data_IF_726832341066
#
_entry.id   IF_726832341066
#
_cell.length_a   1.000
_cell.length_b   1.000
_cell.length_c   1.000
_cell.angle_alpha   90.00
_cell.angle_beta   90.00
_cell.angle_gamma   90.00
#
_symmetry.space_group_name_H-M   'P 1'
#
loop_
_entity.id
_entity.type
_entity.pdbx_description
1 polymer ?
#
# COMPACT_ATOMS: atom_id res chain seq x y z
N UNK A 1 -11.05 -43.31 -2.96
CA UNK A 1 -10.45 -41.77 -3.08
C UNK A 1 -9.93 -41.07 -3.67
N UNK A 2 -10.17 -41.65 -5.03
CA UNK A 2 -9.80 -40.62 -6.37
C UNK A 2 -10.80 -40.23 -6.91
N UNK A 3 -12.31 -40.81 -6.56
CA UNK A 3 -13.69 -39.97 -7.22
C UNK A 3 -14.08 -38.64 -6.58
N UNK A 4 -13.34 -38.40 -5.33
CA UNK A 4 -13.52 -37.08 -4.67
C UNK A 4 -12.59 -35.47 -5.19
N UNK A 5 -11.48 -36.59 -5.53
CA UNK A 5 -10.30 -35.32 -5.68
C UNK A 5 -10.55 -34.90 -7.35
N UNK A 6 -11.23 -35.63 -8.04
CA UNK A 6 -11.42 -35.20 -9.53
C UNK A 6 -12.86 -34.68 -9.09
N UNK A 7 -14.11 -34.27 -7.94
CA UNK A 7 -15.69 -33.89 -7.98
C UNK A 7 -14.68 -32.57 -7.93
N UNK A 8 -14.16 -32.68 -6.71
CA UNK A 8 -13.13 -31.00 -6.15
C UNK A 8 -12.43 -30.30 -7.57
N UNK A 9 -11.80 -30.96 -8.15
CA UNK A 9 -11.31 -30.64 -9.18
C UNK A 9 -12.12 -29.73 -10.01
N UNK A 10 -13.22 -30.90 -10.37
CA UNK A 10 -14.19 -30.42 -11.69
C UNK A 10 -14.74 -29.10 -11.01
N UNK A 11 -15.39 -28.46 -10.25
CA UNK A 11 -16.00 -27.57 -9.10
C UNK A 11 -14.92 -26.51 -9.17
N UNK A 12 -13.55 -26.58 -9.18
CA UNK A 12 -12.95 -25.66 -8.87
C UNK A 12 -12.60 -25.22 -10.72
N UNK A 13 -12.67 -25.95 -11.43
CA UNK A 13 -12.12 -25.84 -13.15
C UNK A 13 -13.64 -25.54 -13.52
N UNK A 14 -14.82 -25.63 -13.22
CA UNK A 14 -16.25 -25.18 -13.51
C UNK A 14 -16.59 -23.70 -12.76
N UNK A 15 -16.27 -23.43 -11.71
CA UNK A 15 -16.30 -21.99 -11.46
C UNK A 15 -15.09 -21.22 -12.73
N UNK A 16 -16.35 -20.92 -13.81
CA UNK A 16 -15.49 -20.24 -14.75
C UNK A 16 -14.83 -19.02 -14.16
N UNK A 17 -13.63 -18.79 -14.81
CA UNK A 17 -12.93 -17.38 -14.74
C UNK A 17 -13.86 -16.42 -14.30
N UNK A 18 -14.28 -16.05 -13.21
CA UNK A 18 -14.77 -14.78 -13.27
C UNK A 18 -14.30 -14.05 -13.65
N UNK A 19 -14.90 -12.63 -14.27
CA UNK A 19 -13.96 -11.60 -14.54
C UNK A 19 -13.31 -10.89 -13.22
N UNK A 20 -11.91 -10.59 -14.25
CA UNK A 20 -10.98 -10.72 -13.17
C UNK A 20 -11.11 -9.52 -11.99
N UNK A 21 -11.88 -8.75 -12.32
CA UNK A 21 -12.39 -7.18 -11.62
C UNK A 21 -13.69 -7.69 -10.45
N UNK A 22 -14.72 -8.87 -10.61
CA UNK A 22 -15.28 -9.36 -9.89
C UNK A 22 -14.37 -9.66 -8.54
N UNK A 23 -13.16 -10.81 -8.86
CA UNK A 23 -12.35 -10.98 -7.60
C UNK A 23 -11.91 -9.85 -6.76
N UNK A 24 -11.25 -8.72 -7.75
CA UNK A 24 -11.55 -7.36 -6.86
C UNK A 24 -12.71 -6.87 -6.22
N UNK A 25 -13.77 -6.90 -6.54
CA UNK A 25 -14.91 -6.30 -5.67
C UNK A 25 -15.35 -7.14 -4.78
N UNK A 26 -14.82 -8.76 -4.76
CA UNK A 26 -14.61 -9.23 -3.35
C UNK A 26 -13.87 -9.49 -2.42
N UNK A 27 -12.57 -9.04 -3.07
CA UNK A 27 -11.68 -9.00 -2.05
C UNK A 27 -11.60 -7.30 -0.96
N UNK A 28 -12.53 -6.62 -1.82
CA UNK A 28 -13.10 -5.53 -1.06
C UNK A 28 -14.12 -5.49 -0.09
N UNK A 29 -15.44 -6.42 -0.90
CA UNK A 29 -16.40 -6.72 -0.36
C UNK A 29 -16.27 -7.51 1.13
N UNK A 30 -15.38 -8.59 0.89
CA UNK A 30 -15.25 -9.38 2.02
C UNK A 30 -15.12 -8.41 3.23
N UNK A 31 -13.74 -7.88 3.50
CA UNK A 31 -13.53 -7.55 4.87
C UNK A 31 -15.03 -6.04 5.07
N UNK A 32 -15.47 -5.75 4.55
CA UNK A 32 -16.20 -4.72 4.73
C UNK A 32 -17.42 -5.30 5.09
N UNK A 33 -18.13 -6.19 4.55
CA UNK A 33 -19.46 -7.38 4.70
C UNK A 33 -19.05 -7.85 6.30
N UNK A 34 -18.38 -8.54 6.67
CA UNK A 34 -17.56 -9.04 7.56
C UNK A 34 -17.76 -8.64 8.63
N UNK A 35 -16.99 -7.59 8.70
CA UNK A 35 -17.07 -6.16 9.55
C UNK A 35 -18.58 -5.64 10.12
N UNK A 36 -19.29 -5.46 8.94
CA UNK A 36 -20.56 -5.03 9.36
C UNK A 36 -21.47 -6.10 10.04
N UNK A 37 -21.28 -7.31 9.89
CA UNK A 37 -21.81 -7.91 11.18
C UNK A 37 -21.67 -8.38 12.74
N UNK A 38 -22.37 -8.59 13.58
CA UNK A 38 -21.64 -8.26 14.75
C UNK A 38 -20.26 -9.21 15.07
N UNK A 39 -19.67 -8.54 16.28
CA UNK A 39 -18.22 -9.45 16.50
C UNK A 39 -18.69 -11.15 17.24
N UNK A 40 -18.28 -12.11 16.60
CA UNK A 40 -18.42 -13.07 16.65
C UNK A 40 -16.96 -13.95 16.18
N UNK A 41 -16.86 -14.74 17.18
CA UNK A 41 -15.53 -16.10 16.25
C UNK A 41 -15.92 -16.64 14.70
N UNK A 42 -17.01 -16.52 14.21
CA UNK A 42 -17.55 -17.15 13.23
C UNK A 42 -16.88 -16.02 11.93
N UNK A 43 -16.73 -14.70 12.37
CA UNK A 43 -16.22 -13.90 11.55
C UNK A 43 -14.87 -14.73 10.87
N UNK A 44 -13.94 -15.02 12.11
CA UNK A 44 -12.48 -15.57 11.69
C UNK A 44 -12.73 -17.00 10.66
N UNK A 45 -13.41 -17.59 10.99
CA UNK A 45 -13.59 -19.27 10.37
C UNK A 45 -14.01 -18.89 8.71
N UNK A 46 -14.63 -18.12 9.01
CA UNK A 46 -15.73 -17.63 7.51
C UNK A 46 -14.46 -16.67 6.28
N UNK A 47 -14.35 -15.85 6.89
CA UNK A 47 -12.64 -15.06 6.03
C UNK A 47 -11.63 -15.58 5.89
N UNK A 48 -11.00 -16.79 6.71
CA UNK A 48 -10.01 -17.59 5.81
C UNK A 48 -10.36 -18.02 4.38
N UNK A 49 -11.16 -19.20 4.45
CA UNK A 49 -11.58 -20.04 3.32
C UNK A 49 -12.01 -18.99 2.21
N UNK A 50 -12.78 -17.68 2.50
CA UNK A 50 -12.94 -16.94 1.37
C UNK A 50 -11.60 -16.04 0.89
N UNK A 51 -10.96 -15.41 2.00
CA UNK A 51 -9.56 -14.51 1.35
C UNK A 51 -8.51 -15.63 0.92
N UNK A 52 -8.78 -17.07 1.26
CA UNK A 52 -7.70 -17.93 0.65
C UNK A 52 -8.07 -18.55 -0.49
N UNK A 53 -9.60 -18.51 -0.78
CA UNK A 53 -10.35 -18.78 -2.35
C UNK A 53 -10.06 -17.67 -2.98
N UNK A 54 -9.84 -16.48 -2.92
CA UNK A 54 -9.97 -15.12 -3.61
C UNK A 54 -7.98 -15.13 -4.04
N UNK A 55 -7.35 -15.63 -3.16
CA UNK A 55 -6.00 -15.66 -3.06
C UNK A 55 -5.85 -16.68 -4.31
N UNK A 56 -5.90 -17.88 -3.91
CA UNK A 56 -6.04 -18.75 -4.74
C UNK A 56 -6.05 -18.78 -6.45
N UNK A 57 -7.34 -17.80 -6.25
CA UNK A 57 -7.74 -17.87 -7.84
C UNK A 57 -7.36 -16.49 -8.73
N UNK A 58 -6.76 -15.30 -7.77
CA UNK A 58 -6.10 -14.81 -7.89
C UNK A 58 -4.55 -14.73 -8.40
N UNK A 59 -4.28 -16.08 -7.98
CA UNK A 59 -2.90 -16.44 -8.54
C UNK A 59 -2.42 -17.38 -9.09
N UNK A 60 -3.93 -18.39 -9.57
CA UNK A 60 -4.13 -19.15 -10.92
C UNK A 60 -4.63 -18.50 -12.03
N UNK A 61 -4.61 -17.32 -11.92
CA UNK A 61 -5.58 -16.78 -13.46
C UNK A 61 -4.87 -16.65 -14.32
N UNK A 62 -5.18 -17.20 -15.25
CA UNK A 62 -4.27 -17.17 -16.83
C UNK A 62 -4.03 -15.83 -17.08
N UNK A 63 -2.93 -15.20 -16.86
CA UNK A 63 -2.10 -14.56 -17.16
C UNK A 63 -1.91 -14.63 -19.03
N UNK A 64 -3.02 -13.53 -19.43
CA UNK A 64 -2.78 -13.62 -20.65
C UNK A 64 -1.40 -12.76 -21.44
N UNK A 65 -1.21 -12.27 -22.77
CA UNK A 65 -0.30 -11.78 -23.08
C UNK A 65 -0.70 -10.24 -22.90
N UNK A 66 -1.59 -10.21 -23.01
CA UNK A 66 -2.12 -8.84 -23.47
C UNK A 66 -2.62 -7.97 -22.01
N UNK A 67 -3.61 -8.73 -21.20
CA UNK A 67 -3.85 -8.49 -19.71
C UNK A 67 -2.83 -8.45 -19.10
N UNK A 68 -1.79 -9.03 -19.21
CA UNK A 68 -0.58 -9.78 -18.02
C UNK A 68 -0.11 -8.47 -17.16
N UNK A 69 -0.02 -7.16 -17.97
CA UNK A 69 0.67 -6.20 -16.59
C UNK A 69 -0.67 -5.77 -15.17
N UNK A 70 -1.80 -5.75 -16.19
CA UNK A 70 -3.22 -5.65 -14.91
C UNK A 70 -3.34 -6.20 -14.25
N UNK A 71 -3.14 -7.99 -14.55
CA UNK A 71 -3.65 -9.33 -13.86
C UNK A 71 -2.54 -9.23 -12.95
N UNK A 72 -1.10 -9.10 -13.20
CA UNK A 72 0.11 -8.87 -11.72
C UNK A 72 0.05 -7.30 -11.16
N UNK A 73 -0.63 -6.40 -11.88
CA UNK A 73 -0.95 -5.13 -10.73
C UNK A 73 -1.67 -5.80 -9.56
N UNK A 74 -3.33 -6.62 -10.58
CA UNK A 74 -4.24 -6.87 -9.39
C UNK A 74 -3.82 -7.67 -8.55
N UNK A 75 -3.08 -8.72 -8.70
CA UNK A 75 -2.30 -9.70 -8.31
C UNK A 75 -2.04 -9.06 -6.99
N UNK A 76 -1.21 -8.12 -6.79
CA UNK A 76 -0.28 -7.51 -5.87
C UNK A 76 -1.46 -7.11 -5.05
N UNK A 77 -2.88 -6.22 -5.28
CA UNK A 77 -3.59 -5.67 -4.69
C UNK A 77 -4.33 -7.04 -3.82
N UNK A 78 -4.50 -7.90 -4.72
CA UNK A 78 -5.30 -9.19 -4.13
C UNK A 78 -4.21 -9.68 -2.77
N UNK A 79 -3.08 -9.66 -2.77
CA UNK A 79 -1.97 -10.33 -1.76
C UNK A 79 -2.14 -9.42 -0.58
N UNK A 80 -2.24 -7.91 -0.93
CA UNK A 80 -2.24 -6.92 -0.34
C UNK A 80 -4.07 -7.07 0.83
N UNK A 81 -4.52 -7.54 -0.27
CA UNK A 81 -6.04 -7.08 0.63
C UNK A 81 -6.36 -8.69 1.08
N UNK A 82 -5.79 -9.79 0.87
CA UNK A 82 -5.54 -10.91 1.44
C UNK A 82 -5.20 -10.91 2.63
N UNK A 83 -3.65 -10.18 3.08
CA UNK A 83 -3.03 -9.82 4.22
C UNK A 83 -3.69 -9.19 5.57
N UNK A 84 -4.25 -7.72 4.33
CA UNK A 84 -5.11 -7.21 5.37
C UNK A 84 -6.49 -7.77 6.35
N UNK A 85 -7.17 -8.78 5.17
CA UNK A 85 -8.13 -9.32 5.77
C UNK A 85 -7.61 -10.10 7.02
N UNK A 86 -7.00 -10.71 7.27
CA UNK A 86 -6.38 -11.84 7.90
C UNK A 86 -6.00 -10.85 9.24
N UNK A 87 -5.30 -9.67 8.71
CA UNK A 87 -4.86 -8.82 10.09
C UNK A 87 -6.02 -8.42 10.74
N UNK A 88 -7.48 -7.95 10.23
CA UNK A 88 -8.53 -7.77 10.86
C UNK A 88 -9.32 -8.85 11.90
N UNK A 89 -9.15 -9.98 10.95
CA UNK A 89 -10.21 -11.10 11.31
C UNK A 89 -9.41 -12.28 11.92
N UNK A 90 -7.94 -12.48 11.97
CA UNK A 90 -7.24 -13.26 12.76
C UNK A 90 -6.31 -12.79 13.55
N UNK A 91 -5.54 -11.67 13.54
CA UNK A 91 -5.03 -11.03 14.39
C UNK A 91 -5.71 -10.12 15.14
N UNK A 92 -6.26 -8.77 14.75
CA UNK A 92 -7.19 -8.06 15.62
C UNK A 92 -8.16 -9.00 16.26
N UNK A 93 -9.40 -9.93 14.97
CA UNK A 93 -10.05 -10.35 15.30
C UNK A 93 -11.45 -9.52 16.22
N UNK A 94 -11.20 -8.67 16.47
CA UNK A 94 -12.72 -7.72 16.82
C UNK A 94 -12.02 -6.43 16.34
N UNK A 95 -12.21 -5.63 15.38
CA UNK A 95 -11.09 -4.43 15.23
C UNK A 95 -12.19 -3.49 15.70
N UNK A 96 -13.99 -3.66 16.09
CA UNK A 96 -14.33 -2.28 17.41
C UNK A 96 -14.12 -2.18 18.28
N UNK A 97 -13.44 -3.36 19.05
CA UNK A 97 -13.04 -2.94 20.72
C UNK A 97 -11.39 -2.18 20.49
N UNK A 98 -11.03 -2.28 19.72
CA UNK A 98 -9.36 -2.49 18.92
C UNK A 98 -9.32 -1.08 18.13
N UNK A 99 -9.68 -0.72 17.04
CA UNK A 99 -9.71 0.52 15.94
C UNK A 99 -10.39 1.29 16.06
N UNK A 100 -10.38 2.52 17.07
CA UNK A 100 -11.10 3.61 16.93
C UNK A 100 -10.48 5.02 16.97
N UNK A 101 -11.25 5.73 16.46
CA UNK A 101 -10.88 6.95 16.45
C UNK A 101 -11.42 7.78 17.42
N UNK A 102 -10.58 8.05 18.44
CA UNK A 102 -10.85 9.06 19.37
C UNK A 102 -11.58 10.45 19.18
N UNK A 103 -12.41 10.60 19.07
CA UNK A 103 -13.27 12.03 19.12
C UNK A 103 -13.08 12.25 20.78
N UNK A 104 -12.99 14.00 20.14
CA UNK A 104 -13.22 14.52 21.79
C UNK A 104 -14.05 14.32 22.86
N UNK A 105 -13.91 13.78 24.07
CA UNK A 105 -15.00 13.39 24.81
C UNK A 105 -15.82 12.04 24.36
N UNK A 106 -15.53 11.16 23.47
CA UNK A 106 -16.13 9.69 23.56
C UNK A 106 -15.11 9.28 24.00
N UNK A 107 -15.56 7.85 24.91
CA UNK A 107 -15.19 7.30 26.00
C UNK A 107 -15.04 5.57 24.79
N UNK A 108 -13.92 5.04 25.02
CA UNK A 108 -14.02 3.65 24.35
C UNK A 108 -14.84 2.41 24.10
N UNK A 109 -15.80 3.08 25.39
CA UNK A 109 -16.63 1.85 25.79
C UNK A 109 -17.97 2.17 24.68
N UNK A 110 -18.25 3.73 24.88
CA UNK A 110 -19.47 4.66 24.04
C UNK A 110 -19.25 4.04 22.46
N UNK A 111 -18.14 3.71 22.41
CA UNK A 111 -17.48 3.70 20.93
C UNK A 111 -17.81 2.06 20.64
N UNK A 112 -17.47 1.41 21.26
CA UNK A 112 -17.67 0.08 21.30
C UNK A 112 -19.17 -0.14 21.24
N UNK A 113 -20.23 0.17 22.06
CA UNK A 113 -21.38 0.21 22.25
C UNK A 113 -22.04 0.62 21.19
N UNK A 114 -21.43 1.76 19.77
CA UNK A 114 -22.31 1.96 18.25
C UNK A 114 -21.75 1.10 17.45
N UNK A 115 -20.25 0.83 17.69
CA UNK A 115 -19.98 -0.26 16.24
C UNK A 115 -20.14 -1.59 16.67
N UNK A 116 -20.90 -2.34 18.02
CA UNK A 116 -20.82 -3.68 18.03
C UNK A 116 -21.95 -4.18 16.91
N UNK A 117 -23.23 -3.24 16.84
CA UNK A 117 -24.28 -3.49 15.82
C UNK A 117 -24.30 -2.65 14.55
N UNK A 118 -24.86 -3.72 13.75
CA UNK A 118 -24.91 -3.44 12.36
C UNK A 118 -25.79 -2.05 11.83
N UNK A 119 -24.52 -1.00 11.87
CA UNK A 119 -25.39 0.40 11.49
C UNK A 119 -24.90 1.27 10.61
N UNK A 120 -25.09 2.06 9.76
CA UNK A 120 -24.55 2.90 9.13
C UNK A 120 -23.67 3.67 9.26
N UNK A 121 -23.19 3.92 10.79
CA UNK A 121 -21.98 4.38 11.55
C UNK A 121 -20.83 3.49 11.75
N UNK A 122 -21.41 2.39 11.40
CA UNK A 122 -20.33 1.13 11.09
C UNK A 122 -19.94 1.35 10.30
N UNK A 123 -20.92 0.52 9.11
CA UNK A 123 -20.72 0.48 8.03
C UNK A 123 -19.20 1.72 7.24
N UNK A 124 -19.69 3.14 7.51
CA UNK A 124 -19.03 4.31 7.01
C UNK A 124 -17.20 4.04 8.33
N UNK A 125 -17.40 3.71 8.91
CA UNK A 125 -16.38 3.29 10.02
C UNK A 125 -15.57 2.26 9.17
N UNK A 126 -16.26 0.99 8.71
CA UNK A 126 -15.54 -0.29 8.20
C UNK A 126 -14.94 0.41 6.79
N UNK A 127 -15.54 1.82 6.12
CA UNK A 127 -15.40 1.89 4.52
C UNK A 127 -14.05 2.56 4.94
N UNK A 128 -13.87 3.54 6.23
CA UNK A 128 -12.58 4.53 6.17
C UNK A 128 -11.60 3.74 6.31
N UNK A 129 -11.91 3.24 7.43
CA UNK A 129 -10.77 1.80 7.77
C UNK A 129 -9.99 1.06 6.28
N UNK A 130 -10.76 0.43 5.53
CA UNK A 130 -10.21 -0.37 4.66
C UNK A 130 -9.75 0.21 3.56
N UNK A 131 -10.10 1.41 2.93
CA UNK A 131 -9.56 2.18 1.89
C UNK A 131 -9.03 2.74 2.19
N UNK A 132 -9.38 3.92 3.54
CA UNK A 132 -9.32 5.48 3.58
C UNK A 132 -7.70 5.70 4.29
N UNK A 133 -8.11 4.94 4.91
CA UNK A 133 -6.88 5.18 6.68
C UNK A 133 -6.36 3.89 6.95
N UNK A 134 -5.37 3.05 6.20
CA UNK A 134 -4.91 2.10 6.12
C UNK A 134 -3.85 2.16 7.24
N UNK A 135 -3.37 2.99 7.52
CA UNK A 135 -2.40 4.31 8.54
C UNK A 135 -2.36 4.58 9.61
N UNK A 136 -4.13 4.12 10.01
CA UNK A 136 -4.54 5.16 11.39
C UNK A 136 -4.39 6.30 11.45
N UNK A 137 -4.38 7.24 10.57
CA UNK A 137 -3.93 8.67 10.66
C UNK A 137 -5.36 9.53 11.72
N UNK A 138 -5.04 9.64 13.33
CA UNK A 138 -6.53 9.92 13.81
C UNK A 138 -6.91 9.04 14.73
N UNK A 139 -6.71 7.60 13.95
CA UNK A 139 -7.20 6.44 14.94
C UNK A 139 -5.92 6.23 16.11
N UNK A 140 -6.36 5.60 17.10
CA UNK A 140 -5.76 4.96 18.36
C UNK A 140 -4.34 4.06 17.75
N UNK A 141 -4.36 3.96 16.53
CA UNK A 141 -3.64 2.29 16.01
C UNK A 141 -2.21 3.58 14.86
N UNK A 142 -3.14 4.41 15.04
CA UNK A 142 -1.64 5.39 14.21
C UNK A 142 -0.82 4.87 13.88
N UNK A 143 0.77 4.83 12.80
CA UNK A 143 1.66 4.56 12.59
C UNK A 143 2.54 5.78 13.41
N UNK A 144 3.38 5.47 13.97
CA UNK A 144 3.97 6.12 14.67
C UNK A 144 5.20 7.24 13.75
N UNK A 145 5.21 8.56 14.48
CA UNK A 145 6.00 9.37 13.69
C UNK A 145 5.52 9.64 12.10
N UNK A 146 4.67 9.75 12.17
CA UNK A 146 3.77 10.46 10.76
C UNK A 146 3.74 11.40 10.99
N UNK A 147 4.57 12.59 9.64
CA UNK A 147 4.50 13.79 9.73
C UNK A 147 2.97 14.44 10.38
N UNK A 148 2.51 15.60 11.08
CA UNK A 148 1.86 15.82 11.53
C UNK A 148 0.50 16.35 10.61
N UNK A 149 -0.24 16.32 10.98
CA UNK A 149 -1.58 17.17 9.81
C UNK A 149 -1.19 18.14 10.00
N UNK A 150 -1.36 19.09 8.45
CA UNK A 150 -1.30 20.05 8.48
C UNK A 150 -2.32 20.72 7.63
N UNK A 151 -3.02 21.46 8.83
CA UNK A 151 -4.60 22.42 8.42
C UNK A 151 -4.19 22.77 7.22
N UNK A 152 -5.42 22.35 6.19
CA UNK A 152 -5.09 23.27 4.78
C UNK A 152 -6.55 23.52 4.73
N UNK A 153 -7.04 24.68 4.08
CA UNK A 153 -8.29 25.05 3.73
C UNK A 153 -8.45 23.48 2.04
N UNK A 154 -9.61 23.24 2.49
CA UNK A 154 -9.83 22.30 1.28
C UNK A 154 -9.44 22.77 -0.11
N UNK A 155 -9.95 23.56 -0.38
CA UNK A 155 -9.83 24.67 -1.78
C UNK A 155 -8.31 24.68 -1.91
N UNK A 156 -7.78 25.30 -1.05
CA UNK A 156 -6.32 25.41 -1.56
C UNK A 156 -5.10 23.50 -1.43
N UNK A 157 -5.61 22.92 -0.78
CA UNK A 157 -5.42 20.94 -0.95
C UNK A 157 -5.61 20.48 -2.04
N UNK A 158 -6.83 20.96 -2.72
CA UNK A 158 -7.59 20.64 -3.93
C UNK A 158 -6.67 21.18 -5.26
N UNK A 159 -5.92 22.46 -5.20
CA UNK A 159 -5.32 22.79 -5.96
C UNK A 159 -3.70 22.58 -5.66
N UNK A 160 -3.65 22.26 -4.86
CA UNK A 160 -1.85 21.90 -4.52
C UNK A 160 -2.13 20.13 -5.05
N UNK A 161 -2.93 19.82 -4.95
CA UNK A 161 -2.86 17.86 -4.88
C UNK A 161 -3.51 18.34 -6.61
N UNK A 162 -3.98 18.94 -7.30
CA UNK A 162 -4.18 18.82 -8.77
C UNK A 162 -3.32 19.51 -9.25
N UNK A 163 -2.87 20.36 -9.39
CA UNK A 163 -1.43 21.59 -10.08
C UNK A 163 -0.05 20.11 -9.99
N UNK A 164 -0.13 20.44 -8.89
CA UNK A 164 1.40 20.10 -8.00
C UNK A 164 2.03 18.91 -7.94
N UNK A 165 1.01 18.42 -7.13
CA UNK A 165 0.69 16.82 -6.58
C UNK A 165 0.48 15.45 -7.43
N UNK A 166 -0.58 15.76 -8.25
CA UNK A 166 -0.62 15.09 -9.71
C UNK A 166 0.31 15.70 -10.69
N UNK A 167 -0.10 17.05 -11.86
CA UNK A 167 0.20 17.36 -12.97
C UNK A 167 1.75 17.08 -12.77
N UNK A 168 2.08 18.01 -11.65
CA UNK A 168 3.69 18.47 -11.89
C UNK A 168 4.25 16.76 -11.64
N UNK A 169 3.70 15.93 -10.64
CA UNK A 169 4.46 15.35 -10.19
C UNK A 169 4.08 13.67 -11.21
N UNK A 170 3.13 13.78 -12.06
CA UNK A 170 2.78 13.00 -13.13
C UNK A 170 3.35 13.38 -14.10
N UNK A 171 3.60 14.24 -14.71
CA UNK A 171 4.52 14.55 -15.88
C UNK A 171 5.97 14.13 -15.81
N UNK A 172 6.65 14.64 -14.41
CA UNK A 172 8.08 14.04 -14.43
C UNK A 172 7.90 12.68 -13.97
N UNK A 173 6.84 12.06 -13.39
CA UNK A 173 6.74 10.49 -13.41
C UNK A 173 6.86 10.07 -15.04
N UNK A 174 6.09 10.39 -15.74
CA UNK A 174 6.10 10.43 -17.42
C UNK A 174 7.19 10.24 -18.10
N UNK A 175 7.89 11.59 -17.40
CA UNK A 175 9.37 11.32 -18.18
C UNK A 175 10.19 10.80 -17.95
N UNK A 176 10.54 10.42 -16.60
CA UNK A 176 11.62 9.36 -16.31
C UNK A 176 10.85 8.29 -16.65
N UNK A 177 9.54 7.82 -16.75
CA UNK A 177 9.35 6.77 -16.94
C UNK A 177 9.38 6.39 -18.49
N UNK A 178 9.25 7.14 -19.33
CA UNK A 178 9.19 7.06 -20.72
C UNK A 178 11.29 6.82 -21.32
N UNK A 179 11.96 7.84 -20.16
CA UNK A 179 13.24 7.59 -20.31
C UNK A 179 13.64 6.26 -19.83
N UNK A 180 13.50 6.24 -18.74
CA UNK A 180 13.62 4.50 -18.25
C UNK A 180 13.34 3.64 -19.43
N UNK A 181 12.14 3.73 -19.65
CA UNK A 181 11.51 2.50 -20.78
C UNK A 181 11.97 2.30 -22.05
N UNK A 182 12.77 3.82 -22.55
CA UNK A 182 13.59 3.80 -23.93
C UNK A 182 14.77 3.53 -23.85
N UNK A 183 15.07 3.04 -22.58
CA UNK A 183 16.99 2.50 -22.39
C UNK A 183 16.66 1.54 -23.40
N UNK A 184 18.14 1.35 -24.10
CA UNK A 184 18.02 -0.53 -24.63
C UNK A 184 18.07 -1.77 -23.92
N UNK A 185 18.83 -1.73 -22.53
CA UNK A 185 18.62 -2.39 -21.79
C UNK A 185 17.41 -2.94 -21.55
N UNK A 186 16.16 -1.89 -20.64
CA UNK A 186 15.55 -2.10 -20.20
C UNK A 186 13.96 -2.78 -21.29
N UNK A 187 14.30 -1.81 -22.57
CA UNK A 187 13.57 -2.08 -23.66
C UNK A 187 14.12 -3.68 -24.24
N UNK A 188 15.19 -3.62 -24.26
CA UNK A 188 15.46 -5.67 -25.30
C UNK A 188 15.81 -6.66 -24.03
N UNK A 189 15.74 -6.12 -22.75
CA UNK A 189 16.09 -7.43 -21.82
C UNK A 189 14.34 -6.78 -20.77
N UNK A 190 13.64 -6.62 -20.85
CA UNK A 190 12.41 -5.86 -20.42
C UNK A 190 11.36 -6.55 -20.65
N UNK A 191 10.28 -5.10 -20.79
CA UNK A 191 8.99 -5.91 -21.85
C UNK A 191 9.11 -5.86 -23.10
N UNK A 192 9.86 -5.33 -23.98
CA UNK A 192 9.92 -6.10 -25.45
C UNK A 192 11.08 -7.07 -26.17
N UNK A 193 12.05 -7.85 -25.59
CA UNK A 193 12.57 -8.54 -25.57
C UNK A 193 12.25 -9.49 -26.21
N UNK A 194 12.42 -9.63 -27.56
CA UNK A 194 11.58 -10.64 -29.03
C UNK A 194 11.90 -11.94 -28.87
N UNK A 195 13.08 -12.70 -27.76
CA UNK A 195 13.33 -13.56 -27.64
C UNK A 195 12.04 -14.08 -26.86
N UNK A 196 11.61 -13.57 -25.56
CA UNK A 196 11.00 -13.97 -24.77
C UNK A 196 9.48 -13.70 -24.53
N UNK A 197 9.39 -12.77 -26.14
CA UNK A 197 7.62 -12.82 -26.26
C UNK A 197 7.53 -13.79 -27.31
N UNK A 198 8.61 -14.28 -28.32
CA UNK A 198 8.65 -15.54 -29.12
C UNK A 198 8.69 -16.65 -27.90
N UNK A 199 8.95 -17.00 -26.90
CA UNK A 199 8.86 -18.39 -26.46
C UNK A 199 8.08 -18.06 -25.08
N UNK A 200 7.08 -17.01 -24.75
CA UNK A 200 6.77 -17.09 -23.90
C UNK A 200 6.86 -16.80 -22.35
N UNK A 201 8.69 -16.85 -22.47
CA UNK A 201 9.03 -16.98 -20.99
C UNK A 201 8.74 -15.02 -20.14
N UNK A 202 8.49 -15.04 -18.87
CA UNK A 202 8.73 -13.55 -18.39
C UNK A 202 10.62 -13.05 -18.68
N UNK A 203 10.38 -11.61 -18.84
CA UNK A 203 11.29 -10.58 -18.54
C UNK A 203 12.10 -10.82 -17.37
N UNK A 204 12.99 -11.19 -16.97
CA UNK A 204 13.70 -11.25 -15.95
C UNK A 204 14.75 -10.31 -16.44
N UNK A 205 14.53 -9.06 -15.73
CA UNK A 205 15.33 -7.60 -15.93
C UNK A 205 16.10 -7.64 -14.39
N UNK A 206 17.58 -8.80 -14.52
CA UNK A 206 18.38 -8.72 -13.63
C UNK A 206 19.32 -7.89 -13.75
N UNK A 207 18.97 -6.51 -12.77
CA UNK A 207 19.76 -5.48 -12.93
C UNK A 207 21.46 -5.65 -12.31
N UNK A 208 21.71 -6.75 -11.15
CA UNK A 208 22.78 -7.11 -10.86
C UNK A 208 23.87 -8.45 -11.28
N UNK A 209 22.82 -9.31 -11.31
CA UNK A 209 23.57 -10.75 -11.73
C UNK A 209 23.58 -10.74 -13.35
N UNK A 210 24.84 -11.17 -14.18
CA UNK A 210 24.58 -11.36 -15.62
C UNK A 210 23.98 -9.89 -16.69
N UNK A 211 24.04 -9.04 -16.20
CA UNK A 211 23.37 -8.05 -17.00
C UNK A 211 24.48 -7.61 -18.25
N UNK A 212 26.03 -7.41 -17.76
CA UNK A 212 26.81 -6.88 -18.44
C UNK A 212 27.10 -5.21 -18.46
N UNK A 213 26.19 -4.61 -17.67
CA UNK A 213 26.08 -3.15 -17.84
C UNK A 213 27.39 -2.97 -16.85
N UNK A 214 27.99 -2.03 -17.15
CA UNK A 214 28.82 -1.04 -15.97
C UNK A 214 27.80 -0.76 -15.02
N UNK A 215 28.78 -0.92 -14.18
CA UNK A 215 27.90 -0.13 -12.34
C UNK A 215 27.37 1.20 -12.67
N UNK A 216 27.90 2.19 -12.94
CA UNK A 216 27.36 3.04 -13.05
C UNK A 216 26.26 3.28 -13.53
N UNK A 217 26.03 2.69 -14.84
CA UNK A 217 24.64 2.24 -15.36
C UNK A 217 23.76 1.62 -14.52
N UNK A 218 24.08 0.61 -13.82
CA UNK A 218 23.31 -0.19 -13.30
C UNK A 218 22.55 1.03 -12.06
N UNK A 219 23.18 1.50 -11.42
CA UNK A 219 22.86 2.56 -10.17
C UNK A 219 21.95 3.35 -10.82
N UNK A 220 21.83 4.35 -12.16
CA UNK A 220 21.11 5.05 -12.79
C UNK A 220 20.09 4.74 -12.62
N UNK A 221 19.83 2.98 -13.65
CA UNK A 221 18.91 2.46 -13.67
C UNK A 221 18.14 1.96 -12.56
N UNK A 222 18.35 1.45 -11.36
CA UNK A 222 17.94 1.55 -10.33
C UNK A 222 17.82 2.49 -9.34
N UNK A 223 18.16 3.84 -9.87
CA UNK A 223 17.92 5.12 -9.58
C UNK A 223 16.36 5.40 -10.05
N UNK A 224 16.75 5.33 -11.14
CA UNK A 224 15.35 5.16 -12.22
C UNK A 224 13.90 4.78 -11.82
N UNK A 225 13.98 3.55 -11.35
CA UNK A 225 13.55 2.53 -11.14
C UNK A 225 12.74 3.02 -9.76
N UNK A 226 13.63 3.46 -8.71
CA UNK A 226 13.14 3.69 -7.36
C UNK A 226 12.36 5.34 -7.66
N UNK A 227 12.47 5.97 -8.41
CA UNK A 227 11.94 7.04 -8.89
C UNK A 227 10.77 6.88 -9.50
N UNK A 228 10.55 5.81 -10.10
CA UNK A 228 9.24 5.73 -10.77
C UNK A 228 8.17 4.93 -10.06
N UNK A 229 8.99 3.80 -8.76
CA UNK A 229 7.82 3.59 -8.31
C UNK A 229 7.38 4.22 -7.15
N UNK A 230 8.21 5.15 -6.51
CA UNK A 230 8.13 6.13 -5.22
C UNK A 230 7.00 7.25 -5.92
N UNK A 231 7.52 7.95 -7.23
CA UNK A 231 6.27 8.75 -7.72
C UNK A 231 5.23 8.19 -8.02
N UNK A 232 5.19 7.06 -9.17
CA UNK A 232 3.85 6.24 -9.70
C UNK A 232 2.99 5.70 -8.27
N UNK A 233 3.63 5.40 -7.04
CA UNK A 233 2.91 5.56 -5.80
C UNK A 233 1.60 6.18 -5.21
N UNK A 234 3.01 7.42 -5.28
CA UNK A 234 2.54 8.70 -4.65
C UNK A 234 0.80 9.47 -5.33
N UNK A 235 1.39 9.34 -6.97
CA UNK A 235 0.25 9.86 -8.12
C UNK A 235 -1.13 9.03 -7.82
N UNK A 236 -0.63 7.85 -7.60
CA UNK A 236 -2.21 6.57 -7.15
C UNK A 236 -2.84 6.92 -5.84
N UNK A 237 -2.13 7.35 -5.16
CA UNK A 237 -2.36 8.05 -3.18
C UNK A 237 -3.43 9.36 -3.79
N UNK A 238 -2.63 10.09 -4.31
CA UNK A 238 -2.72 11.62 -4.59
C UNK A 238 -4.46 11.52 -5.19
N UNK A 239 -4.37 10.96 -6.66
CA UNK A 239 -5.81 10.35 -7.40
C UNK A 239 -6.36 10.04 -6.57
N UNK A 240 -6.40 9.14 -5.60
CA UNK A 240 -7.41 8.47 -4.66
C UNK A 240 -8.29 9.82 -3.72
N UNK A 241 -6.93 10.16 -3.03
CA UNK A 241 -6.92 11.07 -2.08
C UNK A 241 -8.20 12.23 -2.52
N UNK A 242 -7.79 12.47 -4.00
CA UNK A 242 -8.71 14.13 -4.65
C UNK A 242 -10.02 13.37 -4.16
N UNK A 243 -10.41 12.15 -5.36
CA UNK A 243 -11.42 11.49 -5.15
C UNK A 243 -12.72 11.59 -3.46
N UNK A 244 -11.82 11.33 -3.14
CA UNK A 244 -12.69 11.08 -1.62
C UNK A 244 -12.50 12.89 -0.76
N UNK A 245 -11.73 13.47 -0.75
CA UNK A 245 -11.72 14.67 -0.67
C UNK A 245 -12.90 15.98 -1.17
N UNK A 246 -12.73 15.69 -2.81
CA UNK A 246 -13.95 16.09 -3.06
C UNK A 246 -15.21 15.90 -3.18
N UNK A 247 -15.35 14.50 -2.73
CA UNK A 247 -16.96 14.08 -2.39
C UNK A 247 -16.91 14.16 -0.91
N UNK A 248 -16.26 15.08 0.11
CA UNK A 248 -16.02 15.11 1.80
C UNK A 248 -16.50 14.17 1.93
N UNK A 249 -16.14 13.03 1.57
CA UNK A 249 -15.97 11.81 2.31
C UNK A 249 -14.99 11.68 3.39
N UNK A 250 -13.66 12.49 3.23
CA UNK A 250 -12.68 12.18 4.02
C UNK A 250 -12.15 13.98 4.46
N UNK A 251 -12.01 13.88 5.43
CA UNK A 251 -11.17 15.59 5.80
C UNK A 251 -9.53 15.43 5.43
N UNK A 252 -9.30 16.70 4.94
CA UNK A 252 -8.10 16.89 4.49
C UNK A 252 -6.40 16.24 5.05
N UNK A 253 -6.47 16.52 6.55
CA UNK A 253 -6.04 15.80 7.33
C UNK A 253 -5.42 14.44 7.72
N UNK A 254 -6.37 13.70 7.07
CA UNK A 254 -6.61 12.48 7.64
C UNK A 254 -5.32 11.79 5.64
N UNK A 255 -5.35 12.71 4.70
CA UNK A 255 -4.91 12.86 3.48
C UNK A 255 -2.95 13.24 3.77
N UNK A 256 -2.83 12.19 4.46
CA UNK A 256 -1.02 12.68 4.27
C UNK A 256 -0.50 11.65 3.11
N UNK A 257 0.93 12.65 3.11
CA UNK A 257 2.32 11.61 2.10
C UNK A 257 1.64 10.36 2.09
N UNK A 258 1.73 9.14 1.23
CA UNK A 258 2.08 7.82 1.50
C UNK A 258 3.27 7.95 2.00
N UNK A 259 4.43 8.25 1.39
CA UNK A 259 5.92 8.06 2.08
C UNK A 259 5.85 8.70 3.25
N UNK A 260 6.65 8.84 4.11
CA UNK A 260 7.20 9.40 5.47
C UNK A 260 8.19 10.33 4.75
N UNK A 261 9.25 10.87 5.96
CA UNK A 261 10.10 11.65 5.79
C UNK A 261 11.71 11.19 5.36
N UNK A 262 12.49 11.11 4.19
CA UNK A 262 13.63 11.37 4.48
C UNK A 262 14.85 12.14 5.28
N UNK A 263 14.19 13.17 5.83
CA UNK A 263 15.00 13.21 6.53
C UNK A 263 15.72 12.49 8.05
N UNK A 264 17.02 12.32 8.37
CA UNK A 264 17.66 11.61 9.60
C UNK A 264 17.40 10.19 9.13
N UNK A 265 17.47 9.67 7.77
CA UNK A 265 17.58 8.76 7.37
C UNK A 265 18.98 8.06 7.17
N UNK A 266 19.97 7.41 7.90
CA UNK A 266 20.86 7.04 7.61
C UNK A 266 21.29 5.46 7.63
N UNK A 267 20.31 4.98 8.04
CA UNK A 267 20.58 3.44 7.97
C UNK A 267 19.45 2.80 6.91
N UNK A 268 19.53 1.67 6.53
CA UNK A 268 18.82 1.14 5.79
C UNK A 268 17.05 0.77 6.29
N UNK A 269 17.46 0.28 7.67
CA UNK A 269 16.58 0.02 8.76
C UNK A 269 15.95 1.29 8.87
N UNK A 270 16.41 2.60 9.14
CA UNK A 270 15.45 3.94 8.98
C UNK A 270 14.74 3.92 8.08
N UNK A 271 15.39 4.00 6.72
CA UNK A 271 14.95 4.19 5.09
C UNK A 271 13.20 3.41 5.14
N UNK A 272 13.45 1.95 5.25
CA UNK A 272 12.12 1.14 5.25
C UNK A 272 11.32 1.27 6.35
N UNK A 273 11.68 1.86 7.85
CA UNK A 273 10.75 1.70 9.16
C UNK A 273 9.82 3.31 8.52
N UNK A 274 10.74 4.31 8.48
CA UNK A 274 10.47 5.95 8.57
C UNK A 274 10.36 5.91 6.76
N UNK A 275 9.99 5.22 5.93
CA UNK A 275 9.95 5.77 4.85
C UNK A 275 8.53 5.14 4.04
N UNK A 276 9.05 3.84 3.49
CA UNK A 276 8.67 3.00 2.38
C UNK A 276 7.89 1.93 3.24
N UNK A 277 7.75 1.43 4.36
CA UNK A 277 7.12 0.45 4.83
C UNK A 277 6.07 0.59 5.89
N UNK A 278 5.46 2.04 5.36
CA UNK A 278 4.28 2.24 6.67
C UNK A 278 3.34 2.35 6.39
N UNK A 279 2.95 2.02 5.05
CA UNK A 279 1.53 1.53 4.17
C UNK A 279 1.87 0.31 4.59
N UNK A 280 2.52 -0.84 4.59
CA UNK A 280 2.94 -2.26 4.77
C UNK A 280 2.52 -2.49 5.93
N UNK A 281 2.86 -1.50 7.30
CA UNK A 281 3.34 -1.79 8.35
C UNK A 281 1.82 -2.79 9.08
N UNK A 282 0.93 -2.33 9.01
CA UNK A 282 -0.51 -2.49 9.74
C UNK A 282 -0.77 -3.77 9.09
N UNK A 283 -0.43 -4.11 7.58
CA UNK A 283 -0.99 -5.30 7.07
C UNK A 283 0.32 -6.47 7.26
N UNK A 284 1.60 -6.07 7.43
CA UNK A 284 2.55 -7.12 7.72
C UNK A 284 2.89 -7.58 9.34
N UNK A 285 3.50 -6.28 9.71
CA UNK A 285 4.39 -6.56 11.54
C UNK A 285 3.40 -7.69 12.00
N UNK A 286 1.75 -7.13 12.22
CA UNK A 286 1.19 -7.80 12.95
C UNK A 286 0.85 -9.08 12.90
N UNK A 287 0.91 -9.04 11.22
CA UNK A 287 0.65 -10.98 10.98
C UNK A 287 2.08 -11.94 11.51
N UNK A 288 3.21 -11.60 11.32
CA UNK A 288 4.59 -11.63 11.49
C UNK A 288 4.72 -12.04 13.02
N UNK A 289 4.30 -11.40 13.71
CA UNK A 289 4.59 -11.19 15.11
C UNK A 289 3.48 -12.12 15.45
N UNK A 290 2.39 -12.31 15.26
CA UNK A 290 1.38 -13.53 15.05
C UNK A 290 2.06 -14.55 15.35
N UNK A 291 2.17 -15.01 14.19
CA UNK A 291 3.13 -15.92 13.58
C UNK A 291 4.77 -16.39 14.35
N UNK A 292 5.29 -15.40 14.78
CA UNK A 292 7.07 -15.36 15.05
C UNK A 292 6.81 -15.85 16.63
N UNK A 293 5.25 -15.71 17.49
CA UNK A 293 5.21 -15.29 18.78
C UNK A 293 3.94 -15.71 19.29
N UNK A 294 3.06 -16.97 18.38
CA UNK A 294 2.37 -17.84 19.01
C UNK A 294 1.16 -16.64 19.88
N UNK A 295 0.51 -16.01 19.11
CA UNK A 295 -0.30 -14.85 19.53
C UNK A 295 -0.35 -14.54 21.05
N UNK A 296 0.45 -14.81 21.75
CA UNK A 296 0.78 -14.21 22.79
C UNK A 296 1.75 -12.86 23.40
N UNK A 297 2.22 -12.66 22.19
CA UNK A 297 2.58 -10.91 22.21
C UNK A 297 1.52 -10.45 22.39
N UNK A 298 0.10 -10.24 21.43
CA UNK A 298 -0.93 -9.65 21.16
C UNK A 298 -1.62 -9.38 22.17
N UNK A 299 -1.76 -10.28 23.43
CA UNK A 299 -2.59 -10.18 24.73
C UNK A 299 -1.94 -9.75 25.51
N UNK A 300 -0.79 -9.44 25.91
CA UNK A 300 0.14 -8.51 26.49
C UNK A 300 0.10 -6.76 26.11
N UNK A 301 0.34 -6.99 24.96
CA UNK A 301 0.06 -5.33 24.48
C UNK A 301 -1.15 -4.78 24.86
N UNK A 302 -2.62 -5.64 24.23
CA UNK A 302 -3.65 -5.23 25.53
C UNK A 302 -3.87 -4.58 26.57
N UNK A 303 -3.32 -5.27 27.41
CA UNK A 303 -3.07 -5.22 28.66
C UNK A 303 -2.33 -3.80 29.09
N UNK A 304 -1.48 -3.68 28.63
CA UNK A 304 -0.57 -2.71 28.70
C UNK A 304 -0.97 -1.43 28.30
N UNK A 305 -1.75 -1.42 27.22
CA UNK A 305 -2.42 0.19 26.48
C UNK A 305 -3.69 0.37 27.95
N UNK A 306 -5.02 -0.61 28.18
CA UNK A 306 -5.54 -0.45 28.91
C UNK A 306 -4.69 0.41 30.36
N UNK A 307 -3.73 0.14 30.77
CA UNK A 307 -2.57 0.23 32.34
C UNK A 307 -2.26 1.69 32.32
N UNK A 308 -1.46 2.01 30.70
CA UNK A 308 -1.04 3.24 30.22
C UNK A 308 -1.91 4.66 30.10
N UNK A 309 -3.69 4.18 29.28
CA UNK A 309 -4.42 5.22 29.60
C UNK A 309 -4.93 5.50 30.77
N UNK A 310 -4.83 4.57 31.83
CA UNK A 310 -5.14 5.70 33.26
C UNK A 310 -3.94 6.40 33.59
N UNK A 311 -2.60 6.24 33.09
CA UNK A 311 -1.88 6.96 33.40
C UNK A 311 -1.36 8.09 32.78
N UNK A 312 -1.70 8.29 31.40
CA UNK A 312 -1.76 9.41 30.23
C UNK A 312 -2.20 10.61 30.61
N UNK A 313 -3.80 9.91 31.27
CA UNK A 313 -5.00 11.32 31.58
C UNK A 313 -4.45 12.33 32.81
N UNK A 314 -2.89 12.07 33.03
CA UNK A 314 -2.37 13.02 34.03
C UNK A 314 -1.58 14.07 33.84
N UNK A 315 -1.27 13.38 32.81
CA UNK A 315 0.70 14.37 31.92
C UNK A 315 0.57 15.12 30.47
N UNK A 316 -0.24 15.47 29.90
CA UNK A 316 -0.26 16.72 28.42
C UNK A 316 -0.47 18.16 28.69
N UNK A 317 0.53 18.60 29.12
CA UNK A 317 0.71 19.81 28.99
C UNK A 317 2.00 20.62 28.01
N UNK A 318 2.91 20.31 26.95
CA UNK A 318 3.92 20.87 26.37
C UNK A 318 3.56 20.89 24.94
N UNK A 319 3.29 22.07 24.04
CA UNK A 319 3.37 22.27 22.80
C UNK A 319 4.84 22.68 22.13
N UNK A 320 5.25 21.67 20.99
CA UNK A 320 6.77 22.39 20.13
C UNK A 320 6.21 22.64 19.00
N UNK A 321 6.49 23.47 18.70
CA UNK A 321 6.07 24.44 17.12
C UNK A 321 7.60 23.32 15.98
N UNK A 322 6.99 23.00 14.84
CA UNK A 322 7.59 22.75 14.17
C UNK A 322 8.16 23.73 12.58
N UNK A 323 9.50 23.91 12.68
CA UNK A 323 9.60 24.69 11.89
C UNK A 323 9.92 24.05 10.39
N UNK A 324 9.03 25.00 9.27
CA UNK A 324 8.83 24.49 8.18
C UNK A 324 9.82 25.12 6.97
N UNK A 325 10.93 24.02 7.26
CA UNK A 325 11.57 24.28 5.34
C UNK A 325 11.68 22.72 4.83
N UNK A 326 11.29 22.27 3.75
CA UNK A 326 11.87 21.41 2.57
C UNK A 326 12.61 21.93 2.08
N UNK A 327 13.86 21.04 1.21
CA UNK A 327 14.56 21.89 0.30
C UNK A 327 14.10 21.31 -0.80
N UNK A 328 13.64 22.14 -1.59
CA UNK A 328 13.85 22.07 -3.41
C UNK A 328 14.91 20.83 -3.97
N UNK A 329 16.03 20.97 -3.28
CA UNK A 329 17.27 19.68 -3.40
C UNK A 329 16.75 18.43 -4.36
N UNK A 330 15.43 17.80 -3.77
CA UNK A 330 15.36 16.54 -3.99
C UNK A 330 14.86 16.51 -5.77
N UNK A 331 14.31 17.74 -5.93
CA UNK A 331 13.99 17.31 -7.57
C UNK A 331 14.79 17.44 -8.41
N UNK A 332 15.95 18.04 -8.69
CA UNK A 332 17.10 18.56 -9.65
C UNK A 332 17.32 17.67 -9.53
N UNK A 333 18.24 16.52 -8.62
CA UNK A 333 19.35 15.77 -8.78
C UNK A 333 19.02 14.60 -9.85
N UNK A 334 17.86 14.27 -10.46
CA UNK A 334 17.95 12.86 -11.04
C UNK A 334 18.01 13.63 -12.51
N UNK A 335 17.27 14.72 -12.41
CA UNK A 335 17.47 15.08 -14.12
C UNK A 335 19.13 16.12 -14.55
N UNK A 336 19.41 16.11 -13.60
CA UNK A 336 21.36 16.12 -13.70
C UNK A 336 21.91 15.09 -14.10
N UNK A 337 21.43 14.17 -13.14
CA UNK A 337 21.93 12.15 -13.52
C UNK A 337 21.14 12.07 -15.03
N UNK A 338 20.13 12.37 -15.38
CA UNK A 338 19.58 12.32 -16.43
C UNK A 338 20.28 12.88 -17.92
N UNK A 339 20.46 13.61 -17.26
CA UNK A 339 21.75 14.54 -18.59
C UNK A 339 23.13 14.02 -19.20
N UNK A 340 23.19 13.22 -17.37
CA UNK A 340 24.51 12.65 -18.14
C UNK A 340 24.68 11.05 -18.85
N UNK A 341 23.35 10.35 -18.57
CA UNK A 341 22.67 9.54 -19.49
C UNK A 341 22.24 9.54 -21.03
N UNK A 342 22.41 10.42 -21.03
CA UNK A 342 21.78 11.27 -22.94
C UNK A 342 23.14 11.84 -23.40
N UNK A 343 24.30 11.88 -22.56
CA UNK A 343 25.46 12.08 -23.64
C UNK A 343 26.30 11.27 -23.20
N UNK A 344 25.98 10.29 -24.50
CA UNK A 344 27.01 9.20 -25.19
C UNK A 344 27.87 9.98 -26.10
N UNK A 345 28.95 10.09 -25.31
CA UNK A 345 30.53 10.26 -26.78
C UNK A 345 29.76 9.55 -27.87
N UNK A 346 29.82 10.03 -28.54
CA UNK A 346 29.52 8.81 -30.54
C UNK A 346 31.03 8.65 -30.00
N UNK A 347 31.32 7.02 -29.67
CA UNK A 347 32.59 6.61 -30.38
C UNK A 347 32.27 6.26 -31.65
N UNK A 348 33.58 7.03 -32.35
CA UNK A 348 33.71 6.99 -34.12
C UNK A 348 34.71 5.57 -33.84
N UNK A 349 33.22 5.26 -34.74
CA UNK A 349 34.71 3.65 -35.25
C UNK A 349 35.21 4.21 -36.31
N UNK A 350 36.67 3.93 -35.55
CA UNK A 350 38.25 4.01 -36.40
C UNK A 350 38.23 2.65 -37.09
N UNK A 351 37.76 2.63 -38.39
CA UNK A 351 38.24 1.97 -39.84
C UNK A 351 39.34 1.69 -40.20
#
# INVERSE_FOLDING_TARGET
MESNQSFALTILTKLSPLPFHLYGLWAVATPILLTIIPPKPYRKYISIPISFTILYCATTYPIDKETGTFASLLNGIFVILYLYTLDVFVVTEYPEFRNHRPSIGETQQYVIDHYTKPSWAKFWWCLQRTFFNIRGIGWNWEVKGLAPPVYKSRFWWVMDAVFVQFGLKALLFDVVFNIYCATKYVNMNGWNDPVLVATGQEPELSLYSGSGLPLWKQLVLALCTVYVVYFGLNVLHVANSLIWVVFRLCPVEDCSPVFGSFKGVYTVRSLWRNVWHRLMYQMTVPIVKFICFGGQYYNNVSKNVTENEDAVSQSETSTATPSTSQPLLLLLHPLILLLLLLHHPSQKSTS
#
